data_IF_173500257378
#
_entry.id   IF_173500257378
#
_cell.length_a   1.000
_cell.length_b   1.000
_cell.length_c   1.000
_cell.angle_alpha   90.00
_cell.angle_beta   90.00
_cell.angle_gamma   90.00
#
_symmetry.space_group_name_H-M   'P 1'
#
loop_
_entity.id
_entity.type
_entity.pdbx_description
1 polymer ?
#
# COMPACT_ATOMS: atom_id res chain seq x y z
N UNK A 1 33.76 25.58 -16.32
CA UNK A 1 33.78 24.22 -15.55
C UNK A 1 32.38 23.58 -14.98
N UNK A 2 31.50 25.38 -14.40
CA UNK A 2 29.84 24.83 -13.84
C UNK A 2 28.78 24.16 -14.24
N UNK A 3 28.43 24.46 -15.72
CA UNK A 3 27.47 24.30 -16.74
C UNK A 3 27.73 22.31 -16.71
N UNK A 4 28.29 21.83 -16.28
CA UNK A 4 28.66 20.09 -16.19
C UNK A 4 28.48 19.44 -15.18
N UNK A 5 28.66 20.33 -13.67
CA UNK A 5 27.71 20.22 -12.77
C UNK A 5 26.21 21.06 -12.87
N UNK A 6 26.16 21.94 -13.25
CA UNK A 6 24.49 22.29 -12.87
C UNK A 6 24.12 21.12 -14.10
N UNK A 7 24.34 20.54 -15.02
CA UNK A 7 23.67 19.46 -15.80
C UNK A 7 23.37 18.03 -14.96
N UNK A 8 24.38 17.86 -14.25
CA UNK A 8 24.68 16.78 -13.08
C UNK A 8 23.56 17.07 -12.64
N UNK A 9 23.36 17.78 -11.53
CA UNK A 9 22.83 18.02 -10.71
C UNK A 9 21.45 18.19 -10.97
N UNK A 10 20.58 18.16 -12.61
CA UNK A 10 19.34 18.08 -13.08
C UNK A 10 19.41 16.49 -13.25
N UNK A 11 20.12 15.89 -13.32
CA UNK A 11 19.77 14.18 -13.76
C UNK A 11 19.53 13.57 -12.52
N UNK A 12 19.98 14.14 -10.87
CA UNK A 12 20.26 13.23 -9.93
C UNK A 12 18.22 13.21 -9.50
N UNK A 13 18.03 12.25 -9.30
CA UNK A 13 17.14 11.64 -8.12
C UNK A 13 17.04 12.18 -6.89
N UNK A 14 16.40 13.08 -6.36
CA UNK A 14 16.41 13.61 -4.84
C UNK A 14 15.37 13.45 -4.14
N UNK A 15 15.03 13.42 -3.08
CA UNK A 15 14.14 12.82 -2.14
C UNK A 15 13.76 14.66 -1.76
N UNK A 16 12.41 15.17 -1.96
CA UNK A 16 11.79 16.19 -1.98
C UNK A 16 10.84 16.06 -0.65
N UNK A 17 10.29 15.18 -0.31
CA UNK A 17 9.19 14.80 0.88
C UNK A 17 9.50 13.49 1.54
N UNK A 18 9.40 13.71 2.68
CA UNK A 18 9.32 12.16 3.40
C UNK A 18 8.59 12.55 4.16
N UNK A 19 7.56 12.09 4.79
CA UNK A 19 6.54 11.85 6.31
C UNK A 19 6.06 10.79 6.61
N UNK A 20 4.83 11.08 7.40
CA UNK A 20 4.36 9.71 8.39
C UNK A 20 2.46 10.46 7.86
N UNK A 21 1.68 9.60 7.81
CA UNK A 21 0.12 10.23 6.96
C UNK A 21 -0.56 9.12 7.12
N UNK A 22 -1.86 9.37 7.80
CA UNK A 22 -3.13 8.00 7.50
C UNK A 22 -2.17 6.69 7.75
N UNK A 23 -1.55 6.96 8.48
CA UNK A 23 -0.42 5.38 9.16
C UNK A 23 0.35 4.90 8.48
N UNK A 24 0.43 5.63 6.95
CA UNK A 24 1.65 5.46 6.37
C UNK A 24 2.85 6.30 6.31
N UNK A 25 4.03 5.68 6.40
CA UNK A 25 5.83 6.28 5.57
C UNK A 25 5.48 6.49 4.91
N UNK A 26 5.97 7.43 3.99
CA UNK A 26 6.16 8.09 2.21
C UNK A 26 7.59 8.93 2.14
N UNK A 27 8.02 8.58 1.15
CA UNK A 27 9.03 9.36 0.38
C UNK A 27 8.48 9.57 -1.07
N UNK A 28 8.42 11.26 -1.27
CA UNK A 28 8.79 11.38 -2.59
C UNK A 28 9.48 11.47 -3.12
N UNK A 29 10.14 11.52 -4.19
CA UNK A 29 11.35 11.67 -5.03
C UNK A 29 11.09 12.38 -6.35
N UNK A 30 12.28 13.61 -6.61
CA UNK A 30 12.16 14.61 -7.63
C UNK A 30 11.77 14.17 -8.76
N UNK A 31 11.83 13.11 -9.57
CA UNK A 31 11.74 13.03 -10.74
C UNK A 31 9.83 12.21 -10.90
N UNK A 32 8.99 12.03 -9.55
CA UNK A 32 7.77 11.68 -9.57
C UNK A 32 7.11 10.73 -8.78
N UNK A 33 8.59 9.57 -8.85
CA UNK A 33 8.39 8.59 -7.97
C UNK A 33 7.70 8.60 -6.45
N UNK A 34 7.10 7.71 -5.71
CA UNK A 34 7.12 7.90 -4.63
C UNK A 34 6.97 6.58 -4.00
N UNK A 35 7.65 5.95 -2.89
CA UNK A 35 7.10 4.97 -2.15
C UNK A 35 6.78 4.92 -0.86
N UNK A 36 6.15 4.54 -0.08
CA UNK A 36 4.68 4.36 0.67
C UNK A 36 4.94 3.02 1.38
N UNK A 37 4.92 2.94 2.62
CA UNK A 37 4.81 1.79 3.15
C UNK A 37 4.07 1.68 4.83
N UNK A 38 3.43 0.95 4.79
CA UNK A 38 2.97 0.72 6.60
C UNK A 38 2.68 -0.89 6.95
N UNK A 39 2.93 -1.04 7.92
CA UNK A 39 2.59 -2.51 8.83
C UNK A 39 0.84 -2.36 8.99
N UNK A 40 0.38 -3.29 9.05
CA UNK A 40 -1.29 -3.24 8.57
C UNK A 40 -1.42 -4.15 9.65
N UNK A 41 -2.69 -3.87 10.57
CA UNK A 41 -3.16 -4.86 11.31
C UNK A 41 -4.98 -4.60 11.61
N UNK A 42 -5.56 -5.65 10.92
CA UNK A 42 -7.18 -6.09 11.31
C UNK A 42 -7.46 -7.05 11.53
N UNK A 43 -8.57 -6.17 12.30
CA UNK A 43 -9.24 -7.69 12.85
C UNK A 43 -10.84 -8.01 11.76
N UNK A 44 -11.00 -8.70 11.39
CA UNK A 44 -12.28 -8.52 10.35
C UNK A 44 -13.00 -9.58 10.92
N UNK A 45 -14.28 -9.90 10.84
CA UNK A 45 -15.24 -11.32 10.51
C UNK A 45 -14.90 -11.19 9.00
N UNK A 46 -14.98 -12.70 8.99
CA UNK A 46 -14.57 -13.03 7.22
C UNK A 46 -16.40 -13.65 7.67
N UNK A 47 -17.13 -13.39 6.76
CA UNK A 47 -18.17 -13.96 6.71
C UNK A 47 -18.83 -14.32 5.45
N UNK A 48 -18.52 -13.81 3.94
CA UNK A 48 -18.83 -14.00 2.98
C UNK A 48 -17.92 -15.04 2.33
N UNK A 49 -18.88 -15.98 1.83
CA UNK A 49 -18.45 -17.06 1.48
C UNK A 49 -18.45 -17.36 -0.49
N UNK A 50 -17.20 -18.32 -0.52
CA UNK A 50 -16.57 -17.51 -2.43
C UNK A 50 -15.71 -18.81 -2.44
N UNK A 51 -16.09 -20.00 -3.37
CA UNK A 51 -15.33 -20.95 -3.70
C UNK A 51 -14.41 -21.89 -3.07
N UNK A 52 -15.38 -21.72 -0.69
CA UNK A 52 -14.94 -22.59 -0.58
C UNK A 52 -14.13 -21.78 0.23
N UNK A 53 -13.62 -20.29 0.11
CA UNK A 53 -12.86 -19.59 1.40
C UNK A 53 -13.73 -18.75 1.52
N UNK A 54 -13.72 -18.29 2.69
CA UNK A 54 -14.28 -17.10 3.75
C UNK A 54 -13.58 -15.53 3.35
N UNK A 55 -14.34 -14.94 2.92
CA UNK A 55 -13.83 -13.05 2.79
C UNK A 55 -14.59 -12.12 2.96
N UNK A 56 -13.32 -10.88 3.72
CA UNK A 56 -13.90 -9.47 4.13
C UNK A 56 -13.38 -8.64 3.27
N UNK A 57 -13.78 -7.44 2.32
CA UNK A 57 -13.45 -6.59 1.85
C UNK A 57 -13.44 -5.19 2.71
N UNK A 58 -12.44 -4.58 3.14
CA UNK A 58 -12.60 -2.82 3.24
C UNK A 58 -12.11 -2.05 2.93
N UNK A 59 -12.78 -0.49 2.58
CA UNK A 59 -12.49 0.52 2.24
C UNK A 59 -10.52 0.42 3.09
N UNK A 60 -9.45 0.59 2.71
CA UNK A 60 -8.21 0.97 3.56
C UNK A 60 -8.21 1.99 3.70
N UNK A 61 -7.45 2.86 4.53
CA UNK A 61 -7.55 3.99 4.57
C UNK A 61 -6.74 4.88 3.55
N UNK A 62 -6.92 5.98 3.54
CA UNK A 62 -6.38 6.76 2.28
C UNK A 62 -5.29 6.78 2.34
N UNK A 63 -4.75 6.76 1.31
CA UNK A 63 -3.35 7.17 0.61
C UNK A 63 -2.77 8.06 1.11
N UNK A 64 -1.32 8.46 1.74
CA UNK A 64 -1.09 9.79 2.35
C UNK A 64 -0.94 11.33 1.32
N UNK A 65 -0.94 10.97 0.27
CA UNK A 65 -1.70 11.91 -0.91
C UNK A 65 -2.18 11.03 -1.95
N UNK A 66 -2.54 12.28 -3.12
CA UNK A 66 -3.16 11.18 -4.04
C UNK A 66 -2.46 10.98 -5.53
N UNK A 67 -2.46 10.03 -5.78
CA UNK A 67 -1.10 9.43 -6.94
C UNK A 67 -1.79 9.84 -8.29
N UNK A 68 -0.76 9.97 -9.14
CA UNK A 68 -1.45 10.53 -10.72
C UNK A 68 -1.87 9.24 -11.55
N UNK A 69 -1.99 7.80 -11.26
CA UNK A 69 -2.20 6.83 -11.77
C UNK A 69 -2.49 5.72 -10.66
N UNK A 70 -3.21 4.71 -10.52
CA UNK A 70 -3.54 4.01 -9.80
C UNK A 70 -1.83 2.78 -9.25
N UNK A 71 -1.87 3.00 -8.38
CA UNK A 71 -0.28 2.71 -7.64
C UNK A 71 -0.17 1.21 -7.85
N UNK A 72 1.08 0.63 -8.06
CA UNK A 72 1.53 -0.61 -7.62
C UNK A 72 1.16 -0.65 -5.98
N UNK A 73 0.80 -1.56 -5.56
CA UNK A 73 0.60 -2.23 -4.03
C UNK A 73 0.73 -3.61 -4.10
N UNK A 74 2.05 -4.22 -3.25
CA UNK A 74 2.55 -5.38 -2.62
C UNK A 74 2.18 -5.39 -1.71
N UNK A 75 1.40 -6.67 -0.92
CA UNK A 75 0.96 -6.83 0.67
C UNK A 75 1.41 -8.66 0.53
N UNK A 76 2.44 -8.50 1.76
CA UNK A 76 3.54 -8.87 2.41
C UNK A 76 2.05 -9.94 4.03
N UNK A 77 1.47 -10.91 3.57
CA UNK A 77 0.43 -11.54 5.21
C UNK A 77 1.62 -11.57 6.09
N UNK A 78 1.73 -10.96 7.40
CA UNK A 78 1.99 -11.87 8.51
C UNK A 78 1.51 -12.62 8.87
N UNK A 79 2.36 -13.79 9.75
CA UNK A 79 1.69 -14.70 10.50
C UNK A 79 0.92 -14.67 11.49
N UNK A 80 -0.47 -14.97 11.23
CA UNK A 80 -1.32 -15.38 11.55
C UNK A 80 -2.43 -16.20 11.55
N UNK A 81 -2.90 -17.02 12.59
CA UNK A 81 -3.51 -18.42 12.89
C UNK A 81 -4.22 -18.60 12.05
N UNK A 82 -5.21 -17.71 11.29
CA UNK A 82 -6.18 -18.56 10.68
C UNK A 82 -6.31 -17.37 9.26
N UNK A 83 -5.28 -16.52 8.73
CA UNK A 83 -4.96 -15.98 7.47
C UNK A 83 -4.67 -16.85 6.34
N UNK A 84 -5.22 -17.04 5.47
CA UNK A 84 -4.65 -17.82 4.29
C UNK A 84 -4.28 -16.77 3.11
N UNK A 85 -5.01 -15.38 2.96
CA UNK A 85 -4.21 -14.47 1.80
C UNK A 85 -5.17 -13.27 2.40
N UNK A 86 -3.93 -12.22 1.76
CA UNK A 86 -4.57 -11.02 2.10
C UNK A 86 -4.06 -9.89 1.02
N UNK A 87 -4.46 -9.51 0.20
CA UNK A 87 -4.87 -8.61 -1.08
C UNK A 87 -5.34 -6.83 -1.14
N UNK A 88 -4.94 -6.67 -1.91
CA UNK A 88 -5.99 -5.62 -2.47
C UNK A 88 -7.08 -5.62 -3.71
N UNK A 89 -8.07 -5.11 -4.04
CA UNK A 89 -8.90 -4.52 -4.84
C UNK A 89 -9.36 -3.56 -5.19
N UNK A 90 -9.98 -3.32 -6.31
CA UNK A 90 -10.45 -1.85 -6.48
C UNK A 90 -9.52 -0.21 -6.35
N UNK A 91 -8.40 -0.87 -6.69
CA UNK A 91 -6.77 0.40 -6.46
C UNK A 91 -7.43 1.66 -7.16
N UNK A 92 -7.74 2.42 -6.92
CA UNK A 92 -7.46 4.05 -7.39
C UNK A 92 -6.65 4.84 -6.65
N UNK A 93 -6.45 6.17 -7.49
CA UNK A 93 -5.79 7.19 -7.52
C UNK A 93 -5.37 7.72 -5.86
N UNK A 94 -6.34 7.11 -4.98
CA UNK A 94 -6.73 8.16 -3.72
C UNK A 94 -6.90 7.23 -2.46
N UNK A 95 -6.93 5.71 -3.34
CA UNK A 95 -7.05 4.65 -1.96
C UNK A 95 -7.15 2.96 -2.79
N UNK A 96 -7.56 2.44 -2.11
CA UNK A 96 -8.16 0.63 -2.49
C UNK A 96 -8.75 -0.22 -1.59
N UNK A 97 -9.27 -1.10 -1.77
CA UNK A 97 -9.75 -2.09 -0.71
C UNK A 97 -8.91 -2.81 -0.37
N UNK A 98 -8.76 -3.37 1.02
CA UNK A 98 -7.68 -4.67 1.61
C UNK A 98 -8.86 -5.62 1.66
N UNK A 99 -8.57 -7.11 0.96
CA UNK A 99 -9.06 -8.22 1.22
C UNK A 99 -8.37 -9.26 2.57
N UNK A 100 -9.05 -9.82 3.05
CA UNK A 100 -8.66 -10.75 3.78
C UNK A 100 -9.34 -12.32 3.48
N UNK A 101 -8.68 -12.87 3.32
CA UNK A 101 -9.08 -14.14 2.98
C UNK A 101 -9.30 -15.55 3.97
N UNK A 102 -9.52 -16.42 4.52
CA UNK A 102 -9.81 -17.75 4.96
C UNK A 102 -10.10 -18.39 4.56
N UNK A 103 -9.92 -20.06 5.10
CA UNK A 103 -10.05 -21.32 5.19
C UNK A 103 -11.57 -21.49 6.00
N UNK A 104 -11.55 -20.78 7.20
CA UNK A 104 -12.54 -20.45 8.35
C UNK A 104 -13.50 -19.58 8.36
N UNK A 105 -14.78 -19.83 8.61
CA UNK A 105 -15.53 -18.47 8.99
C UNK A 105 -15.26 -17.91 10.33
N UNK A 106 -15.33 -17.16 10.47
CA UNK A 106 -15.47 -16.45 11.80
C UNK A 106 -14.24 -15.01 11.92
N UNK A 107 -13.92 -14.88 13.45
CA UNK A 107 -12.57 -13.31 13.24
C UNK A 107 -11.68 -13.85 12.57
N UNK A 108 -11.10 -13.18 11.72
CA UNK A 108 -9.91 -13.32 11.36
C UNK A 108 -9.03 -12.19 11.59
N UNK A 109 -7.63 -12.57 12.40
CA UNK A 109 -6.65 -11.63 13.00
C UNK A 109 -5.79 -11.27 11.61
N UNK A 110 -5.87 -10.64 10.62
CA UNK A 110 -5.18 -9.89 9.82
C UNK A 110 -3.89 -8.86 9.89
N UNK A 111 -3.07 -9.53 9.70
CA UNK A 111 -1.73 -8.19 9.75
C UNK A 111 -0.61 -8.49 8.19
N UNK A 112 -0.01 -7.67 7.89
CA UNK A 112 0.40 -7.79 6.85
C UNK A 112 1.45 -6.34 6.88
N UNK A 113 2.28 -6.60 5.71
CA UNK A 113 3.35 -5.43 5.79
C UNK A 113 2.67 -4.95 4.09
N UNK A 114 2.86 -3.75 3.80
CA UNK A 114 2.35 -3.12 2.56
C UNK A 114 3.93 -2.16 2.14
N UNK A 115 3.82 -2.40 0.81
CA UNK A 115 4.82 -1.59 0.29
C UNK A 115 3.93 -1.46 -1.23
N UNK A 116 3.85 0.09 -1.27
CA UNK A 116 3.03 0.86 -2.20
C UNK A 116 4.19 2.37 -2.95
N UNK A 117 4.02 1.38 -4.46
CA UNK A 117 4.63 2.34 -5.08
C UNK A 117 4.15 2.87 -6.64
N UNK A 118 4.30 4.13 -6.40
CA UNK A 118 3.87 4.96 -7.88
C UNK A 118 4.46 6.53 -8.28
N UNK A 119 3.32 6.99 -9.30
CA UNK A 119 3.32 8.55 -9.73
C UNK A 119 2.55 9.45 -8.57
N UNK A 120 3.36 10.38 -7.68
CA UNK A 120 2.92 12.04 -7.06
C UNK A 120 2.42 13.08 -8.10
N UNK A 121 3.19 12.75 -9.40
CA UNK A 121 3.24 14.29 -9.83
C UNK A 121 3.23 13.78 -11.36
#
# INVERSE_FOLDING_TARGET
MNDSIATINNKLISIVERGVKNGYNYIKYSNGDAVVWRKYTWNTDVSVSWYGLYFASSKAVDFPFAFKEAPLIIVSPGTTNELYWMGVNEVSTTGYKLTAYSVKKGMCYSQGNMLIIGKWK
#
